data_IF_068960845739
#
_entry.id   IF_068960845739
#
_cell.length_a   1.000
_cell.length_b   1.000
_cell.length_c   1.000
_cell.angle_alpha   90.00
_cell.angle_beta   90.00
_cell.angle_gamma   90.00
#
_symmetry.space_group_name_H-M   'P 1'
#
loop_
_entity.id
_entity.type
_entity.pdbx_description
1 polymer ?
#
# COMPACT_ATOMS: atom_id res chain seq x y z
N UNK A 1 5.96 12.15 -18.77
CA UNK A 1 5.24 12.12 -17.33
C UNK A 1 5.86 12.03 -16.25
N UNK A 2 5.57 12.48 -15.44
CA UNK A 2 6.07 12.66 -14.18
C UNK A 2 4.84 11.29 -13.06
N UNK A 3 5.82 9.91 -12.43
CA UNK A 3 5.24 8.77 -12.22
C UNK A 3 4.80 8.96 -11.00
N UNK A 4 3.44 8.32 -11.00
CA UNK A 4 2.82 8.68 -9.08
C UNK A 4 3.81 7.88 -8.11
N UNK A 5 4.61 7.93 -7.41
CA UNK A 5 5.02 7.40 -6.16
C UNK A 5 4.43 6.51 -5.08
N UNK A 6 4.69 5.28 -5.17
CA UNK A 6 3.86 4.14 -4.68
C UNK A 6 4.58 3.62 -3.60
N UNK A 7 4.01 3.38 -1.93
CA UNK A 7 4.33 2.55 -1.09
C UNK A 7 3.62 1.18 -1.34
N UNK A 8 4.55 0.32 -0.93
CA UNK A 8 4.18 -0.98 -0.90
C UNK A 8 4.19 -1.50 0.66
N UNK A 9 2.87 -1.32 1.40
CA UNK A 9 2.64 -1.85 3.02
C UNK A 9 2.62 -3.42 2.89
N UNK A 10 3.40 -3.82 3.99
CA UNK A 10 3.47 -5.51 3.45
C UNK A 10 4.15 -6.03 2.29
N UNK A 11 5.21 -5.06 1.98
CA UNK A 11 6.07 -5.66 0.57
C UNK A 11 6.83 -6.47 0.77
N UNK A 12 7.63 -7.77 1.70
CA UNK A 12 8.28 -8.71 2.59
C UNK A 12 7.26 -10.30 2.31
N UNK A 13 6.00 -9.76 2.64
CA UNK A 13 5.27 -11.00 2.01
C UNK A 13 4.86 -11.38 0.81
N UNK A 14 4.51 -12.32 0.16
CA UNK A 14 4.25 -13.08 -1.41
C UNK A 14 3.63 -12.03 -2.11
N UNK A 15 2.00 -11.49 -2.13
CA UNK A 15 1.43 -10.38 -2.10
C UNK A 15 2.26 -9.20 -2.75
N UNK A 16 3.16 -8.53 -1.46
CA UNK A 16 4.03 -7.39 -1.45
C UNK A 16 5.11 -7.86 -2.61
N UNK A 17 5.96 -8.66 -2.39
CA UNK A 17 6.40 -8.59 -3.68
C UNK A 17 5.89 -9.03 -4.64
N UNK A 18 4.86 -9.49 -5.29
CA UNK A 18 4.19 -9.18 -6.52
C UNK A 18 3.62 -8.29 -7.29
N UNK A 19 3.35 -7.42 -6.26
CA UNK A 19 3.13 -5.89 -6.61
C UNK A 19 4.65 -5.63 -7.03
N UNK A 20 5.92 -5.40 -6.18
CA UNK A 20 6.91 -5.02 -7.12
C UNK A 20 7.08 -5.33 -7.91
N UNK A 21 7.48 -6.46 -8.13
CA UNK A 21 7.29 -6.91 -9.56
C UNK A 21 6.37 -6.78 -10.60
N UNK A 22 5.45 -6.59 -10.71
CA UNK A 22 4.29 -5.93 -11.54
C UNK A 22 4.64 -4.31 -11.56
N UNK A 23 4.55 -3.47 -10.49
CA UNK A 23 5.06 -2.43 -10.92
C UNK A 23 6.93 -2.08 -11.38
N UNK A 24 7.70 -3.34 -11.88
CA UNK A 24 8.64 -2.89 -12.48
C UNK A 24 8.76 -2.37 -13.56
N UNK A 25 8.94 -0.94 -13.93
CA UNK A 25 9.13 -0.37 -15.86
C UNK A 25 7.63 -0.27 -15.94
N UNK A 26 6.47 -0.07 -14.47
CA UNK A 26 4.99 0.47 -15.03
C UNK A 26 4.94 1.62 -15.63
N UNK A 27 4.43 2.32 -16.73
CA UNK A 27 3.66 3.17 -17.25
C UNK A 27 4.01 4.47 -16.38
N UNK A 28 3.10 4.37 -15.09
CA UNK A 28 2.33 5.51 -14.51
C UNK A 28 2.78 5.82 -12.97
N UNK A 29 3.46 4.37 -12.78
CA UNK A 29 3.73 4.30 -11.03
C UNK A 29 5.35 3.60 -10.91
N UNK A 30 5.64 4.24 -9.84
CA UNK A 30 7.13 3.89 -8.97
C UNK A 30 7.13 3.78 -7.98
N UNK A 31 7.93 2.24 -7.70
CA UNK A 31 7.73 2.02 -6.24
C UNK A 31 8.86 2.73 -5.32
N UNK A 32 8.45 3.41 -4.29
CA UNK A 32 9.40 4.77 -3.84
C UNK A 32 9.49 4.37 -2.68
N UNK A 33 8.43 3.70 -1.74
CA UNK A 33 8.80 2.79 -0.33
C UNK A 33 8.54 1.78 -0.57
N UNK A 34 9.04 1.51 0.51
CA UNK A 34 8.60 -0.23 1.02
C UNK A 34 8.39 -0.76 2.30
N UNK A 35 7.41 -0.94 3.15
CA UNK A 35 7.40 -0.66 4.18
C UNK A 35 6.33 -1.93 5.15
N UNK A 36 7.24 -2.67 5.52
CA UNK A 36 7.15 -4.16 6.67
C UNK A 36 7.06 -3.93 8.01
N UNK A 37 7.05 -5.28 8.96
CA UNK A 37 6.85 -5.09 10.25
C UNK A 37 8.25 -4.30 11.03
N UNK A 38 8.33 -4.10 12.14
CA UNK A 38 9.39 -3.27 12.69
C UNK A 38 10.91 -4.92 12.44
N UNK A 39 10.32 -5.86 12.43
CA UNK A 39 11.62 -7.14 12.61
C UNK A 39 12.45 -6.67 10.91
N UNK A 40 11.93 -5.93 10.54
CA UNK A 40 12.31 -5.91 8.41
C UNK A 40 12.25 -4.34 8.77
N UNK A 41 12.17 -3.45 9.53
CA UNK A 41 12.36 -1.92 9.43
C UNK A 41 14.30 -1.91 9.72
N UNK A 42 14.18 -0.99 8.71
CA UNK A 42 16.44 -0.41 8.69
C UNK A 42 17.31 -1.30 7.99
N UNK A 43 16.37 -2.09 7.36
CA UNK A 43 17.12 -3.58 6.62
C UNK A 43 17.26 -2.74 5.18
N UNK A 44 18.02 -3.10 4.34
CA UNK A 44 17.61 -3.55 3.18
C UNK A 44 16.66 -4.30 2.24
N UNK A 45 15.57 -3.75 1.44
CA UNK A 45 14.88 -4.51 0.80
C UNK A 45 15.42 -5.83 0.74
N UNK A 46 16.43 -5.84 0.34
CA UNK A 46 16.89 -7.76 0.08
C UNK A 46 17.15 -8.24 0.94
N UNK A 47 17.99 -7.75 2.25
CA UNK A 47 18.34 -8.13 3.42
C UNK A 47 16.70 -8.77 4.01
N UNK A 48 15.92 -7.90 4.25
CA UNK A 48 14.66 -8.35 5.08
C UNK A 48 13.88 -9.69 4.12
N UNK A 49 13.83 -9.64 2.52
CA UNK A 49 13.30 -10.76 2.36
C UNK A 49 13.87 -12.09 2.27
N UNK A 50 15.40 -11.88 2.21
CA UNK A 50 16.40 -12.94 2.01
C UNK A 50 16.26 -14.26 1.06
N UNK A 51 16.18 -15.31 1.50
CA UNK A 51 15.43 -16.30 0.89
C UNK A 51 14.41 -16.34 0.49
N UNK A 52 13.50 -15.17 1.19
CA UNK A 52 11.89 -15.73 1.01
C UNK A 52 12.04 -15.08 -0.30
N UNK A 53 12.16 -14.31 -1.40
CA UNK A 53 12.25 -13.95 -2.75
C UNK A 53 11.34 -15.57 -3.25
N UNK A 54 9.95 -14.75 -3.38
CA UNK A 54 9.22 -16.07 -4.40
C UNK A 54 9.35 -16.55 -5.33
N UNK A 55 10.10 -15.40 -6.44
CA UNK A 55 9.72 -15.45 -7.97
C UNK A 55 11.06 -15.93 -8.53
N UNK A 56 11.12 -16.60 -9.85
CA UNK A 56 12.48 -16.82 -10.32
C UNK A 56 13.39 -15.90 -11.16
N UNK A 57 12.35 -14.53 -10.86
CA UNK A 57 13.69 -13.88 -11.33
C UNK A 57 14.07 -12.88 -10.18
N UNK A 58 14.99 -11.54 -10.15
CA UNK A 58 15.67 -11.05 -9.54
C UNK A 58 14.78 -9.85 -8.90
N UNK A 59 15.24 -9.21 -8.07
CA UNK A 59 14.38 -8.69 -6.92
C UNK A 59 14.59 -7.24 -8.10
N UNK A 60 13.66 -6.38 -8.37
CA UNK A 60 14.32 -5.13 -8.78
C UNK A 60 15.09 -4.40 -8.70
N UNK A 61 16.59 -3.67 -8.86
CA UNK A 61 17.49 -3.33 -8.41
C UNK A 61 17.06 -2.03 -7.61
N UNK A 62 16.61 -1.00 -8.48
CA UNK A 62 15.83 -0.38 -7.93
C UNK A 62 15.51 0.10 -6.36
N UNK A 63 14.28 -1.61 -6.36
CA UNK A 63 13.86 -1.87 -4.79
C UNK A 63 14.86 -2.57 -4.07
N UNK A 64 15.61 -3.41 -4.35
CA UNK A 64 16.55 -4.03 -3.60
C UNK A 64 17.26 -3.44 -1.99
N UNK A 65 17.51 -2.63 -3.12
CA UNK A 65 18.47 -0.99 -2.02
C UNK A 65 17.81 -0.41 -1.16
N UNK A 66 16.67 -1.02 -1.22
CA UNK A 66 16.09 0.59 -0.79
C UNK A 66 15.71 0.16 0.62
N UNK A 67 15.63 1.15 1.87
CA UNK A 67 15.59 0.61 3.54
C UNK A 67 14.18 0.65 3.71
N UNK A 68 13.64 -0.49 4.47
CA UNK A 68 12.89 -0.98 4.77
C UNK A 68 11.95 0.14 6.16
N UNK A 69 10.96 0.76 5.72
CA UNK A 69 10.43 1.79 6.98
C UNK A 69 9.80 0.47 7.93
N UNK A 70 9.24 0.74 9.28
CA UNK A 70 8.14 0.81 10.09
C UNK A 70 6.72 0.63 8.90
N UNK A 71 5.91 -0.41 8.67
CA UNK A 71 4.27 -0.07 8.22
C UNK A 71 3.81 0.76 9.32
N UNK A 72 3.64 0.70 10.34
CA UNK A 72 3.22 1.55 11.43
C UNK A 72 3.83 2.90 11.70
N UNK A 73 4.83 3.23 11.33
CA UNK A 73 5.05 4.86 10.68
C UNK A 73 5.03 5.20 9.55
N UNK A 74 3.32 5.58 9.59
CA UNK A 74 2.42 6.42 8.92
C UNK A 74 2.97 7.63 8.46
N UNK A 75 3.77 8.17 9.21
CA UNK A 75 4.22 9.99 8.88
C UNK A 75 5.70 9.60 8.25
N UNK A 76 6.07 8.55 8.50
CA UNK A 76 7.44 8.48 7.63
C UNK A 76 7.18 7.70 5.88
N UNK A 77 6.11 6.78 6.04
CA UNK A 77 5.73 5.94 4.73
C UNK A 77 5.16 7.42 4.09
N UNK A 78 4.32 7.93 4.41
CA UNK A 78 3.64 9.00 3.84
C UNK A 78 4.30 10.30 3.11
N UNK A 79 5.26 10.73 3.47
CA UNK A 79 6.26 11.15 3.37
C UNK A 79 6.74 11.07 1.81
N UNK A 80 6.74 10.03 1.62
CA UNK A 80 7.64 9.43 0.34
C UNK A 80 6.79 9.31 -0.70
N UNK A 81 5.50 9.01 -0.67
CA UNK A 81 4.32 8.40 -1.72
C UNK A 81 3.26 9.22 -1.51
N UNK A 82 2.91 9.07 -2.89
CA UNK A 82 1.28 9.46 -3.32
C UNK A 82 0.14 9.27 -2.87
N UNK A 83 0.45 7.26 -2.80
CA UNK A 83 -0.77 6.35 -2.09
C UNK A 83 0.29 5.32 -1.76
N UNK A 84 -0.34 4.28 -1.24
CA UNK A 84 0.25 2.96 -0.64
C UNK A 84 -0.82 1.70 -1.61
N UNK A 85 -0.66 0.57 -1.72
CA UNK A 85 -0.58 -0.68 -1.88
C UNK A 85 -0.46 -1.50 -0.61
N UNK A 86 -1.62 -2.22 0.45
CA UNK A 86 -1.55 -2.63 1.27
C UNK A 86 -1.82 -4.07 1.27
N UNK A 87 -0.36 -5.01 1.64
CA UNK A 87 -0.56 -6.57 1.40
C UNK A 87 -0.05 -6.78 2.80
N UNK A 88 -0.78 -6.21 3.89
CA UNK A 88 0.14 -6.55 5.04
C UNK A 88 -0.89 -8.28 5.50
N UNK A 89 0.38 -9.23 6.66
CA UNK A 89 -0.82 -10.44 6.88
C UNK A 89 -1.20 -9.99 8.46
N UNK A 90 -1.82 -9.85 8.82
CA UNK A 90 -2.34 -9.23 10.56
C UNK A 90 -3.72 -9.65 10.79
N UNK A 91 -4.25 -9.45 12.04
CA UNK A 91 -5.85 -9.72 11.93
C UNK A 91 -6.30 -8.86 11.58
N UNK A 92 -7.44 -9.28 11.40
CA UNK A 92 -8.69 -8.55 10.79
C UNK A 92 -8.48 -6.83 11.47
N UNK A 93 -8.45 -6.86 12.65
CA UNK A 93 -9.14 -5.35 13.24
C UNK A 93 -7.26 -4.79 13.36
N UNK A 94 -6.32 -6.01 13.08
CA UNK A 94 -5.05 -4.82 13.08
C UNK A 94 -5.55 -3.93 11.77
N UNK A 95 -5.47 -4.89 10.46
CA UNK A 95 -5.62 -4.52 9.13
C UNK A 95 -6.79 -3.21 9.17
N UNK A 96 -7.65 -3.28 9.28
CA UNK A 96 -8.48 -2.30 9.53
C UNK A 96 -8.24 -0.84 10.18
N UNK A 97 -7.16 -1.26 11.35
CA UNK A 97 -6.85 -0.16 12.29
C UNK A 97 -5.87 0.47 11.45
N UNK A 98 -4.51 -0.07 10.98
CA UNK A 98 -3.52 -0.22 9.89
C UNK A 98 -4.07 0.98 8.41
N UNK A 99 -4.84 0.65 7.98
CA UNK A 99 -5.56 1.03 6.50
C UNK A 99 -6.22 2.58 6.83
N UNK A 100 -7.51 2.29 8.18
CA UNK A 100 -8.01 3.83 8.54
C UNK A 100 -7.00 4.64 8.72
N UNK A 101 -5.77 4.53 9.55
CA UNK A 101 -4.41 5.85 10.29
C UNK A 101 -3.80 6.04 8.93
N UNK A 102 -3.57 4.88 8.08
CA UNK A 102 -3.11 5.81 6.27
C UNK A 102 -4.24 6.65 5.98
N UNK A 103 -5.64 6.07 6.09
CA UNK A 103 -6.70 6.94 4.95
C UNK A 103 -6.40 8.10 6.18
N UNK A 104 -6.58 8.45 7.52
CA UNK A 104 -6.91 9.85 8.03
C UNK A 104 -5.47 10.46 7.93
N UNK A 105 -4.26 9.80 7.71
CA UNK A 105 -3.08 10.56 7.29
C UNK A 105 -3.05 11.43 5.88
N UNK A 106 -4.30 11.34 5.27
CA UNK A 106 -4.13 11.46 3.83
C UNK A 106 -3.55 11.21 3.04
N UNK A 107 -3.15 9.60 3.37
CA UNK A 107 -2.52 8.88 2.20
C UNK A 107 -3.65 7.14 1.43
N UNK A 108 -3.85 7.81 0.54
CA UNK A 108 -4.92 6.82 -0.05
C UNK A 108 -4.35 5.62 -0.05
N UNK A 109 -5.01 4.38 0.45
CA UNK A 109 -4.87 3.09 0.12
C UNK A 109 -5.74 2.06 -0.59
N UNK A 110 -5.04 1.29 -1.22
CA UNK A 110 -5.33 0.56 -1.99
C UNK A 110 -5.28 -0.78 -1.39
N UNK A 111 -5.97 -1.83 -1.23
CA UNK A 111 -5.89 -2.98 0.04
C UNK A 111 -6.46 -3.99 -0.81
N UNK A 112 -5.52 -5.06 -0.64
CA UNK A 112 -5.74 -6.28 -1.37
C UNK A 112 -6.37 -7.02 -0.06
N UNK A 113 -6.28 -6.69 0.99
CA UNK A 113 -6.88 -7.78 2.39
C UNK A 113 -7.93 -7.61 2.42
N UNK A 114 -9.00 -8.25 2.87
CA UNK A 114 -10.31 -8.41 3.07
C UNK A 114 -11.13 -7.99 4.81
N UNK A 115 -10.13 -6.66 5.11
CA UNK A 115 -10.36 -6.41 6.36
C UNK A 115 -11.93 -5.27 6.13
N UNK A 116 -11.22 -4.43 5.60
CA UNK A 116 -12.07 -3.69 4.96
C UNK A 116 -13.94 -3.62 3.95
N UNK A 117 -13.95 -5.01 3.34
CA UNK A 117 -15.07 -5.10 2.25
C UNK A 117 -15.95 -5.21 2.82
N UNK A 118 -16.55 -5.87 3.78
CA UNK A 118 -17.99 -5.37 4.61
C UNK A 118 -18.40 -4.24 5.23
N UNK A 119 -17.21 -3.13 5.08
CA UNK A 119 -17.45 -1.58 5.70
C UNK A 119 -18.61 -0.76 4.58
N UNK A 120 -19.46 -0.11 4.77
CA UNK A 120 -20.66 0.09 3.56
C UNK A 120 -19.68 1.67 3.01
N UNK A 121 -19.14 2.34 3.60
CA UNK A 121 -18.33 3.57 2.92
C UNK A 121 -16.81 2.95 2.23
N UNK A 122 -16.46 1.99 2.40
CA UNK A 122 -15.22 1.50 1.08
C UNK A 122 -15.85 1.08 -0.06
N UNK A 123 -15.34 1.52 -1.31
CA UNK A 123 -15.86 0.87 -2.03
C UNK A 123 -14.72 -0.26 -2.29
N UNK A 124 -15.63 -1.36 -3.07
CA UNK A 124 -14.75 -2.54 -3.98
C UNK A 124 -14.91 -2.36 -5.50
N UNK A 125 -14.06 -2.02 -6.27
CA UNK A 125 -13.57 -1.74 -7.38
C UNK A 125 -12.93 -1.99 -8.30
N UNK A 126 -13.67 -3.33 -9.04
CA UNK A 126 -12.85 -3.72 -10.21
C UNK A 126 -13.03 -3.10 -11.43
N UNK A 127 -12.50 -2.21 -11.89
CA UNK A 127 -12.84 -0.53 -12.67
C UNK A 127 -13.83 -1.29 -14.10
N UNK A 128 -13.72 -2.21 -14.68
CA UNK A 128 -13.92 -2.44 -15.81
C UNK A 128 -15.47 -2.48 -15.85
N UNK A 129 -16.01 -3.43 -14.08
CA UNK A 129 -17.28 -3.80 -14.24
C UNK A 129 -18.22 -2.60 -13.43
N UNK A 130 -17.67 -1.94 -11.88
CA UNK A 130 -18.15 -1.02 -11.27
C UNK A 130 -17.63 0.26 -10.98
N UNK A 131 -16.80 0.53 -11.55
CA UNK A 131 -16.22 1.53 -11.27
C UNK A 131 -17.43 2.71 -10.43
N UNK A 132 -18.00 3.02 -10.70
CA UNK A 132 -19.27 3.91 -10.03
C UNK A 132 -19.53 3.52 -8.59
N UNK A 133 -19.02 2.25 -8.10
CA UNK A 133 -18.78 2.31 -6.71
C UNK A 133 -17.79 3.09 -5.91
N UNK A 134 -17.00 3.49 -7.01
CA UNK A 134 -16.26 4.57 -6.70
C UNK A 134 -16.95 6.37 -6.14
N UNK A 135 -18.17 6.18 -6.11
CA UNK A 135 -18.99 7.42 -5.51
C UNK A 135 -19.27 7.22 -4.24
N UNK A 136 -19.27 6.52 -3.46
CA UNK A 136 -19.14 6.44 -2.10
C UNK A 136 -18.09 7.01 -1.31
N UNK A 137 -16.93 7.02 -1.96
CA UNK A 137 -15.48 7.66 -1.11
C UNK A 137 -16.17 8.79 -0.33
N UNK A 138 -16.97 9.91 -0.73
CA UNK A 138 -17.38 11.16 -0.14
C UNK A 138 -17.66 10.97 0.92
N UNK A 139 -18.40 9.94 1.29
CA UNK A 139 -19.09 9.27 2.47
C UNK A 139 -18.24 9.08 3.58
N UNK A 140 -16.65 7.95 3.08
CA UNK A 140 -15.72 7.14 3.86
C UNK A 140 -15.17 8.28 4.52
N UNK A 141 -14.66 9.77 3.66
CA UNK A 141 -13.99 11.01 3.59
C UNK A 141 -14.73 11.60 5.08
N UNK A 142 -15.97 11.73 4.78
CA UNK A 142 -16.99 12.46 6.01
C UNK A 142 -16.70 11.62 7.20
N UNK A 143 -16.67 10.17 7.11
CA UNK A 143 -16.43 9.09 8.60
C UNK A 143 -14.96 9.65 8.80
N UNK A 144 -13.89 9.41 7.92
CA UNK A 144 -12.87 9.73 8.74
C UNK A 144 -11.95 11.02 8.54
N UNK A 145 -13.00 11.61 8.59
CA UNK A 145 -12.10 13.35 8.31
C UNK A 145 -11.31 13.86 7.51
N UNK A 146 -10.97 13.18 6.61
CA UNK A 146 -10.09 13.23 5.62
C UNK A 146 -10.68 14.69 4.76
N UNK A 147 -9.48 15.88 4.22
CA UNK A 147 -9.59 17.21 3.75
C UNK A 147 -9.16 17.02 2.38
N UNK A 148 -8.46 16.29 1.53
CA UNK A 148 -7.57 16.62 0.65
C UNK A 148 -8.77 15.70 -0.41
N UNK A 149 -8.35 16.12 -2.18
CA UNK A 149 -9.16 16.42 -3.01
C UNK A 149 -8.73 14.75 -3.60
N UNK A 150 -7.58 13.75 -2.47
CA UNK A 150 -7.32 12.69 -3.65
C UNK A 150 -8.06 11.79 -2.81
N UNK A 151 -8.40 10.97 -3.55
CA UNK A 151 -9.69 9.75 -3.37
C UNK A 151 -9.08 9.17 -2.40
N UNK A 152 -9.25 8.92 -1.28
CA UNK A 152 -9.17 7.82 -0.52
C UNK A 152 -9.69 6.70 -0.14
N UNK A 153 -8.83 5.80 -1.30
CA UNK A 153 -9.95 4.14 -1.29
C UNK A 153 -8.89 3.45 -0.21
N UNK A 154 -9.79 2.80 0.75
CA UNK A 154 -9.19 1.65 1.54
C UNK A 154 -9.48 0.39 0.68
#
# INVERSE_FOLDING_TARGET
MEKYRVGIVGATGMVGQRFISLLKDHPWFEVNCVAASARSAGKTYREAVGERWAFSWDIPERVAGMTVVDASDIDEVSKHVDFVFCAVDMKKDEIRALEETYARAECPVISNNSANRGVPDVPMIIPEINADHAEIIPAQRKRLGTKRDRKSVV
#
